data_IF_997302375942
#
_entry.id   IF_997302375942
#
_cell.length_a   1.000
_cell.length_b   1.000
_cell.length_c   1.000
_cell.angle_alpha   90.00
_cell.angle_beta   90.00
_cell.angle_gamma   90.00
#
_symmetry.space_group_name_H-M   'P 1'
#
loop_
_entity.id
_entity.type
_entity.pdbx_description
1 polymer ?
#
# COMPACT_ATOMS: atom_id res chain seq x y z
N UNK A 1 0.27 4.14 -5.08
CA UNK A 1 -0.34 5.16 -4.26
C UNK A 1 -1.42 4.48 -4.59
N UNK A 2 -2.10 4.41 -3.42
CA UNK A 2 -3.69 3.93 -3.40
C UNK A 2 -4.71 5.05 -4.12
N UNK A 3 -5.16 4.45 -5.27
CA UNK A 3 -6.37 5.22 -5.84
C UNK A 3 -7.54 4.59 -5.48
N UNK A 4 -8.18 5.36 -4.64
CA UNK A 4 -9.95 4.81 -5.25
C UNK A 4 -10.56 5.68 -6.50
N UNK A 5 -11.49 4.71 -7.39
CA UNK A 5 -11.76 5.54 -8.08
C UNK A 5 -12.57 6.60 -8.18
N UNK A 6 -12.27 7.79 -9.10
CA UNK A 6 -13.48 8.87 -8.74
C UNK A 6 -13.97 9.20 -10.16
N UNK A 7 -14.51 8.31 -10.98
CA UNK A 7 -15.06 8.02 -12.27
C UNK A 7 -16.52 8.58 -12.96
N UNK A 8 -17.02 8.83 -11.46
CA UNK A 8 -18.58 9.33 -11.55
C UNK A 8 -18.96 10.79 -11.37
N UNK A 9 -17.74 11.87 -10.93
CA UNK A 9 -18.47 13.21 -10.99
C UNK A 9 -17.27 13.75 -12.20
N UNK A 10 -16.70 13.75 -12.77
CA UNK A 10 -15.99 14.54 -13.72
C UNK A 10 -16.96 14.39 -15.21
N UNK A 11 -18.10 14.57 -15.30
CA UNK A 11 -19.23 14.06 -16.30
C UNK A 11 -20.04 15.77 -16.35
N UNK A 12 -19.85 17.09 -15.34
CA UNK A 12 -21.13 17.50 -15.16
C UNK A 12 -20.31 19.18 -15.66
N UNK A 13 -19.08 19.31 -15.21
CA UNK A 13 -18.64 20.55 -15.22
C UNK A 13 -17.45 20.86 -16.55
N UNK A 14 -17.20 21.07 -17.41
CA UNK A 14 -16.15 21.60 -18.44
C UNK A 14 -15.78 22.55 -18.25
N UNK A 15 -14.34 22.40 -17.45
CA UNK A 15 -13.71 23.30 -17.16
C UNK A 15 -11.68 22.51 -17.79
N UNK A 16 -10.94 23.72 -18.14
CA UNK A 16 -9.75 23.39 -18.92
C UNK A 16 -8.65 22.76 -18.37
N UNK A 17 -7.98 21.58 -18.24
CA UNK A 17 -6.94 21.11 -17.49
C UNK A 17 -6.09 22.46 -17.63
N UNK A 18 -5.69 22.57 -15.88
CA UNK A 18 -3.97 22.64 -15.96
C UNK A 18 -3.28 22.02 -14.64
N UNK A 19 -2.21 21.25 -14.80
CA UNK A 19 -1.44 20.66 -13.92
C UNK A 19 -2.15 19.43 -12.97
N UNK A 20 -1.52 18.45 -13.08
CA UNK A 20 -2.05 17.34 -12.29
C UNK A 20 -2.14 17.58 -10.72
N UNK A 21 -3.37 18.12 -10.41
CA UNK A 21 -3.59 18.80 -9.50
C UNK A 21 -3.52 16.98 -8.14
N UNK A 22 -2.54 17.00 -7.67
CA UNK A 22 -2.30 16.02 -6.90
C UNK A 22 -3.75 15.53 -5.94
N UNK A 23 -4.44 14.81 -5.66
CA UNK A 23 -5.32 15.13 -4.89
C UNK A 23 -5.20 13.51 -3.54
N UNK A 24 -5.25 14.13 -2.89
CA UNK A 24 -4.49 13.19 -1.49
C UNK A 24 -6.06 12.86 -1.04
N UNK A 25 -6.06 11.44 -0.45
CA UNK A 25 -7.22 10.62 -0.19
C UNK A 25 -7.14 9.96 1.23
N UNK A 26 -7.15 10.78 2.56
CA UNK A 26 -7.20 10.01 3.50
C UNK A 26 -8.27 8.75 3.44
N UNK A 27 -7.65 7.50 3.58
CA UNK A 27 -8.82 6.54 4.18
C UNK A 27 -8.80 5.95 5.89
N UNK A 28 -9.35 5.93 6.24
CA UNK A 28 -9.68 5.15 7.40
C UNK A 28 -10.99 4.63 8.15
N UNK A 29 -11.25 4.09 9.49
CA UNK A 29 -11.98 3.55 9.57
C UNK A 29 -13.25 4.48 10.37
N UNK A 30 -14.60 3.60 10.76
CA UNK A 30 -15.88 4.24 10.98
C UNK A 30 -15.67 4.37 12.88
N UNK A 31 -14.67 4.73 13.01
CA UNK A 31 -14.13 5.17 14.44
C UNK A 31 -15.05 6.63 15.17
N UNK A 32 -14.99 6.77 15.94
CA UNK A 32 -15.65 8.28 15.94
C UNK A 32 -14.82 9.55 16.44
N UNK A 33 -13.38 8.91 16.56
CA UNK A 33 -12.42 10.34 16.31
C UNK A 33 -12.00 10.76 15.01
N UNK A 34 -12.11 9.65 13.96
CA UNK A 34 -11.93 9.78 12.42
C UNK A 34 -13.70 10.43 12.08
N UNK A 35 -14.84 10.61 12.73
CA UNK A 35 -15.54 10.96 12.61
C UNK A 35 -16.37 12.86 12.80
N UNK A 36 -15.55 13.40 13.74
CA UNK A 36 -15.00 14.52 13.96
C UNK A 36 -14.97 15.81 13.30
N UNK A 37 -15.78 16.55 13.28
CA UNK A 37 -16.11 17.79 12.39
C UNK A 37 -14.78 18.18 12.11
N UNK A 38 -13.85 18.40 13.74
CA UNK A 38 -12.91 19.57 13.22
C UNK A 38 -12.00 18.76 12.47
N UNK A 39 -11.66 17.54 12.39
CA UNK A 39 -10.57 16.49 11.84
C UNK A 39 -11.09 16.63 9.97
N UNK A 40 -12.34 16.51 9.53
CA UNK A 40 -12.85 16.59 8.74
C UNK A 40 -12.82 17.95 7.85
N UNK A 41 -13.12 19.04 8.67
CA UNK A 41 -12.84 20.58 8.03
C UNK A 41 -10.98 20.78 8.25
N UNK A 42 -10.54 20.35 8.64
CA UNK A 42 -9.08 20.17 8.59
C UNK A 42 -8.57 19.79 7.52
N UNK A 43 -9.06 18.03 6.69
CA UNK A 43 -8.28 17.92 5.68
C UNK A 43 -9.02 18.42 4.34
N UNK A 44 -10.32 19.32 4.66
CA UNK A 44 -11.11 20.03 3.70
C UNK A 44 -9.94 21.28 3.40
N UNK A 45 -9.79 21.74 4.17
CA UNK A 45 -8.81 22.76 4.41
C UNK A 45 -7.74 22.66 3.44
N UNK A 46 -6.78 21.25 3.96
CA UNK A 46 -5.53 20.31 3.30
C UNK A 46 -5.97 20.33 2.12
N UNK A 47 -7.35 20.20 1.15
CA UNK A 47 -7.29 19.68 0.05
C UNK A 47 -7.63 18.23 -0.41
N UNK A 48 -7.38 17.34 1.38
CA UNK A 48 -7.46 16.41 1.08
C UNK A 48 -8.99 15.66 1.61
N UNK A 49 -9.34 14.16 0.40
CA UNK A 49 -10.61 14.34 0.49
C UNK A 49 -10.27 13.13 1.59
N UNK A 50 -11.43 12.92 2.26
CA UNK A 50 -12.02 11.51 3.08
C UNK A 50 -12.27 10.67 2.53
N UNK A 51 -12.05 9.57 3.15
CA UNK A 51 -12.61 8.12 2.41
C UNK A 51 -12.19 7.27 3.97
N UNK A 52 -13.98 6.40 3.82
CA UNK A 52 -13.98 5.50 5.27
C UNK A 52 -14.56 3.87 4.48
N UNK A 53 -14.02 2.98 5.23
CA UNK A 53 -14.53 1.88 5.57
C UNK A 53 -16.00 1.51 5.35
N UNK A 54 -16.23 0.37 4.53
CA UNK A 54 -18.06 0.35 4.45
C UNK A 54 -18.73 0.17 5.51
N UNK A 55 -19.87 0.50 6.27
CA UNK A 55 -20.46 0.11 7.36
C UNK A 55 -20.48 -1.63 7.45
N UNK A 56 -20.13 -2.06 8.26
CA UNK A 56 -19.70 -3.53 9.06
C UNK A 56 -18.93 -4.55 8.18
N UNK A 57 -17.96 -3.47 7.53
CA UNK A 57 -16.68 -4.34 7.31
C UNK A 57 -15.85 -3.97 7.71
N UNK A 58 -15.44 -4.80 9.45
CA UNK A 58 -14.18 -5.02 9.92
C UNK A 58 -12.86 -4.62 8.92
N UNK A 59 -12.90 -5.17 7.77
CA UNK A 59 -11.99 -5.75 7.29
C UNK A 59 -11.12 -4.84 6.31
N UNK A 60 -11.49 -3.58 6.11
CA UNK A 60 -11.24 -2.54 5.59
C UNK A 60 -10.15 -2.36 5.68
N UNK A 61 -8.91 -2.51 6.36
CA UNK A 61 -7.95 -1.75 6.65
C UNK A 61 -6.64 -2.76 6.73
N UNK A 62 -6.30 -3.27 5.51
CA UNK A 62 -5.59 -4.99 5.87
C UNK A 62 -4.14 -4.38 5.95
N UNK A 63 -3.72 -3.02 5.42
CA UNK A 63 -2.44 -2.48 5.52
C UNK A 63 -2.05 -2.11 6.55
N UNK A 64 -2.92 -0.81 7.77
CA UNK A 64 -2.70 -0.94 8.91
C UNK A 64 -2.46 -2.36 9.88
N UNK A 65 -4.00 -2.48 9.93
CA UNK A 65 -3.69 -4.01 10.42
C UNK A 65 -2.26 -4.88 10.10
N UNK A 66 -1.42 -5.34 8.66
CA UNK A 66 0.05 -5.46 8.75
C UNK A 66 0.38 -4.54 9.30
N UNK A 67 0.55 -3.56 9.14
CA UNK A 67 1.56 -2.64 10.29
C UNK A 67 1.46 -2.91 11.72
N UNK A 68 0.14 -3.07 12.13
CA UNK A 68 0.06 -3.19 13.50
C UNK A 68 0.76 -4.76 14.46
N UNK A 69 0.33 -5.55 13.60
CA UNK A 69 0.29 -7.10 13.89
C UNK A 69 2.33 -7.22 13.50
N UNK A 70 2.74 -6.52 12.72
CA UNK A 70 4.58 -6.35 12.68
C UNK A 70 4.94 -5.43 13.69
N UNK A 71 4.29 -4.52 14.64
CA UNK A 71 4.66 -3.52 15.70
C UNK A 71 4.74 -4.57 16.72
N UNK A 72 3.41 -5.38 16.82
CA UNK A 72 3.45 -6.38 18.12
C UNK A 72 4.13 -7.44 18.12
N UNK A 73 4.62 -8.07 16.76
CA UNK A 73 5.39 -9.06 16.92
C UNK A 73 6.52 -8.63 16.61
N UNK A 74 7.11 -7.56 16.59
CA UNK A 74 8.68 -7.09 16.99
C UNK A 74 9.28 -7.81 17.57
N UNK A 75 10.68 -8.23 18.00
CA UNK A 75 11.30 -8.98 19.03
C UNK A 75 11.71 -8.05 19.94
N UNK A 76 11.49 -6.49 19.96
CA UNK A 76 11.44 -5.78 20.80
C UNK A 76 10.46 -5.27 21.95
N UNK A 77 9.51 -5.85 21.02
CA UNK A 77 7.94 -5.00 21.65
C UNK A 77 7.85 -5.31 23.22
N UNK A 78 7.74 -4.69 24.26
CA UNK A 78 7.54 -4.47 25.46
C UNK A 78 5.90 -5.21 26.03
N UNK A 79 6.07 -6.70 26.34
CA UNK A 79 5.43 -7.32 26.33
C UNK A 79 4.44 -7.25 27.86
N UNK A 80 5.30 -6.67 28.52
CA UNK A 80 4.48 -6.37 30.28
C UNK A 80 4.58 -4.53 30.04
N UNK A 81 4.18 -3.74 28.87
CA UNK A 81 4.33 -2.55 28.86
C UNK A 81 5.65 -1.30 29.03
N UNK A 82 5.02 -0.24 28.56
CA UNK A 82 6.50 1.01 28.77
C UNK A 82 6.17 1.14 30.04
N UNK A 83 7.47 2.01 30.66
CA UNK A 83 7.54 2.59 32.45
C UNK A 83 7.04 3.52 32.32
N UNK A 84 7.02 4.78 31.63
CA UNK A 84 6.72 5.85 31.00
C UNK A 84 6.34 6.29 29.51
N UNK A 85 5.66 7.45 28.96
CA UNK A 85 5.14 7.84 27.90
C UNK A 85 6.71 8.20 27.03
N UNK A 86 8.04 8.32 27.57
CA UNK A 86 9.68 8.85 26.89
C UNK A 86 9.76 7.65 26.66
N UNK A 87 9.79 5.62 26.99
CA UNK A 87 9.97 5.20 26.54
C UNK A 87 9.73 4.55 25.27
N UNK A 88 7.87 4.73 25.46
CA UNK A 88 6.70 4.47 24.66
C UNK A 88 7.39 4.91 23.62
N UNK A 89 7.60 6.65 23.28
CA UNK A 89 7.87 7.75 21.94
C UNK A 89 9.03 6.46 21.81
N UNK A 90 10.45 6.36 22.50
CA UNK A 90 11.71 6.10 22.06
C UNK A 90 11.13 4.91 21.31
N UNK A 91 10.45 4.16 21.76
CA UNK A 91 10.36 2.86 21.31
C UNK A 91 9.43 2.84 19.84
N UNK A 92 8.49 3.44 19.99
CA UNK A 92 7.77 3.41 18.91
C UNK A 92 9.00 4.14 17.97
N UNK A 93 9.20 5.60 18.06
CA UNK A 93 10.33 6.63 16.59
C UNK A 93 11.10 5.24 16.56
N UNK A 94 12.16 4.10 17.37
CA UNK A 94 12.81 3.03 16.67
C UNK A 94 12.33 1.90 15.74
N UNK A 95 10.74 1.48 16.45
CA UNK A 95 10.23 0.96 15.49
C UNK A 95 10.13 1.53 13.94
N UNK A 96 9.16 2.64 13.56
CA UNK A 96 8.78 2.88 12.37
C UNK A 96 10.32 3.23 11.63
N UNK A 97 11.52 3.71 12.20
CA UNK A 97 12.61 3.76 11.48
C UNK A 97 12.98 2.55 10.99
N UNK A 98 13.29 1.49 12.08
CA UNK A 98 13.26 0.02 11.27
C UNK A 98 12.20 -0.03 10.25
N UNK A 99 11.18 -0.51 10.37
CA UNK A 99 9.95 -0.67 9.42
C UNK A 99 10.29 0.04 7.65
N UNK A 100 10.40 0.88 8.25
CA UNK A 100 10.64 2.05 7.01
C UNK A 100 12.17 2.04 6.24
N UNK A 101 12.92 1.48 7.12
CA UNK A 101 14.37 1.27 6.67
C UNK A 101 15.01 0.27 6.06
N UNK A 102 14.31 -0.66 7.23
CA UNK A 102 15.81 -1.70 7.63
C UNK A 102 13.99 -3.39 7.08
N UNK A 103 13.65 -2.95 7.51
CA UNK A 103 12.39 -4.18 7.37
C UNK A 103 12.16 -4.47 5.56
N UNK A 104 12.49 -5.46 4.93
CA UNK A 104 12.02 -5.90 3.86
C UNK A 104 10.85 -6.28 4.18
N UNK A 105 9.73 -5.96 3.09
CA UNK A 105 8.27 -6.58 2.79
C UNK A 105 8.16 -7.41 1.60
N UNK A 106 7.62 -8.53 1.91
CA UNK A 106 7.66 -10.02 1.01
C UNK A 106 6.50 -9.45 -0.20
N UNK A 107 5.28 -8.49 0.19
CA UNK A 107 4.27 -7.58 -0.65
C UNK A 107 5.14 -6.65 -1.38
N UNK A 108 6.52 -5.86 -1.46
CA UNK A 108 7.17 -5.16 -2.04
C UNK A 108 8.38 -6.11 -2.49
N UNK A 109 8.45 -7.29 -2.38
CA UNK A 109 9.50 -8.01 -3.34
C UNK A 109 10.52 -8.00 -2.24
N UNK A 110 10.26 -7.96 -1.15
CA UNK A 110 11.33 -7.50 -0.30
C UNK A 110 12.38 -6.19 -0.43
N UNK A 111 11.50 -5.47 -1.11
CA UNK A 111 12.15 -3.64 -1.31
C UNK A 111 12.01 -3.37 0.69
N UNK A 112 12.26 -2.26 1.27
CA UNK A 112 11.89 -1.35 2.41
C UNK A 112 10.56 -0.63 1.77
N UNK A 113 10.25 0.36 2.56
CA UNK A 113 8.68 1.43 2.30
C UNK A 113 9.39 2.23 1.76
N UNK A 114 10.97 2.79 2.42
CA UNK A 114 11.46 3.79 2.25
C UNK A 114 11.72 3.91 0.58
N UNK A 115 12.43 2.30 0.16
CA UNK A 115 12.96 2.23 -0.96
C UNK A 115 12.09 2.17 -2.11
N UNK A 116 11.00 1.64 -1.90
CA UNK A 116 10.02 1.97 -3.07
C UNK A 116 9.44 3.45 -2.83
N UNK A 117 9.46 4.20 -1.44
CA UNK A 117 9.03 5.76 -1.88
C UNK A 117 9.66 6.39 -2.73
N UNK A 118 11.02 6.53 -2.41
CA UNK A 118 11.97 7.24 -3.25
C UNK A 118 12.29 6.86 -4.12
N UNK A 119 11.37 5.93 -5.08
CA UNK A 119 12.01 5.26 -6.31
C UNK A 119 12.65 4.38 -6.81
N UNK A 120 13.23 3.83 -5.91
CA UNK A 120 14.97 2.99 -5.92
C UNK A 120 14.19 1.43 -6.63
N UNK A 121 13.04 1.42 -6.03
CA UNK A 121 12.40 -0.33 -6.74
C UNK A 121 13.30 -0.78 -8.16
N UNK A 122 12.76 0.14 -9.35
CA UNK A 122 12.85 -0.72 -10.80
C UNK A 122 15.08 -0.70 -10.34
N UNK A 123 15.58 0.28 -9.83
CA UNK A 123 17.48 -0.33 -10.14
C UNK A 123 17.35 -1.49 -8.93
N UNK A 124 16.89 -1.41 -7.73
CA UNK A 124 16.81 -2.32 -7.39
C UNK A 124 16.70 -3.99 -7.79
N UNK A 125 15.28 -3.86 -8.24
CA UNK A 125 14.52 -4.87 -8.96
C UNK A 125 15.62 -5.57 -10.20
N UNK A 126 16.06 -4.44 -11.11
CA UNK A 126 16.67 -5.34 -11.86
C UNK A 126 18.33 -5.56 -11.82
N UNK A 127 18.73 -5.18 -10.67
CA UNK A 127 19.88 -5.78 -9.95
C UNK A 127 19.71 -7.50 -9.33
N UNK A 128 18.71 -7.66 -9.26
CA UNK A 128 18.11 -9.10 -8.61
C UNK A 128 18.01 -9.94 -9.89
N UNK A 129 17.18 -9.35 -10.60
CA UNK A 129 16.99 -9.64 -11.99
C UNK A 129 18.27 -10.85 -13.01
N UNK A 130 19.55 -9.55 -12.63
CA UNK A 130 20.89 -10.06 -13.26
C UNK A 130 21.23 -10.84 -12.43
N UNK A 131 21.34 -10.71 -10.91
CA UNK A 131 21.93 -11.74 -10.05
C UNK A 131 21.31 -13.13 -10.22
N UNK A 132 20.09 -13.42 -10.55
CA UNK A 132 19.64 -14.21 -10.28
C UNK A 132 19.94 -14.84 -11.91
N UNK A 133 19.88 -14.19 -12.87
CA UNK A 133 20.18 -14.77 -14.29
C UNK A 133 21.60 -15.44 -14.46
N UNK A 134 22.57 -14.88 -13.93
CA UNK A 134 23.97 -15.03 -13.71
C UNK A 134 24.09 -16.41 -13.41
N UNK A 135 23.07 -16.74 -11.68
CA UNK A 135 23.04 -17.44 -10.85
C UNK A 135 22.51 -18.93 -11.78
N UNK A 136 22.17 -18.74 -12.22
CA UNK A 136 21.02 -19.62 -13.36
C UNK A 136 22.19 -19.78 -14.48
N UNK A 137 22.62 -18.87 -14.93
CA UNK A 137 23.25 -19.67 -16.42
C UNK A 137 24.59 -20.28 -15.60
N UNK A 138 24.98 -19.99 -14.47
CA UNK A 138 26.34 -21.18 -14.13
C UNK A 138 25.88 -21.95 -13.47
N UNK A 139 25.06 -22.20 -12.88
CA UNK A 139 24.74 -23.43 -12.52
C UNK A 139 22.82 -24.33 -12.92
N UNK A 140 22.60 -24.17 -14.07
CA UNK A 140 21.68 -24.67 -14.38
C UNK A 140 20.83 -25.44 -13.90
N UNK A 141 21.17 -27.16 -13.66
CA UNK A 141 21.00 -27.91 -12.72
C UNK A 141 20.34 -27.49 -11.66
N UNK A 142 20.78 -26.43 -10.89
CA UNK A 142 19.81 -25.83 -9.79
C UNK A 142 18.24 -25.26 -9.99
N UNK A 143 18.02 -24.99 -11.19
CA UNK A 143 16.88 -24.56 -11.37
C UNK A 143 15.73 -25.38 -12.32
N UNK A 144 14.73 -25.76 -11.50
CA UNK A 144 13.41 -26.43 -12.36
C UNK A 144 12.70 -25.25 -12.91
N UNK A 145 12.99 -24.68 -12.69
CA UNK A 145 11.89 -23.11 -13.57
C UNK A 145 12.83 -22.04 -13.90
N UNK A 146 12.37 -21.32 -14.64
CA UNK A 146 12.96 -20.01 -14.44
C UNK A 146 12.89 -19.04 -13.48
N UNK A 147 13.73 -17.66 -13.38
CA UNK A 147 14.26 -17.15 -12.16
C UNK A 147 12.83 -16.55 -11.24
N UNK A 148 13.01 -16.26 -10.04
CA UNK A 148 12.41 -15.62 -9.41
C UNK A 148 11.62 -13.91 -10.17
N UNK A 149 9.61 -14.08 -10.33
CA UNK A 149 9.51 -12.83 -10.71
C UNK A 149 9.59 -12.04 -9.93
N UNK A 150 10.38 -10.63 -10.28
CA UNK A 150 10.77 -9.42 -9.48
C UNK A 150 9.87 -8.39 -9.73
N UNK A 151 8.63 -8.64 -10.87
CA UNK A 151 8.23 -6.80 -10.99
C UNK A 151 7.00 -7.12 -10.02
N UNK A 152 6.75 -5.63 -9.84
CA UNK A 152 5.59 -5.31 -8.69
C UNK A 152 4.85 -4.45 -9.48
N UNK A 153 3.81 -4.39 -8.61
CA UNK A 153 2.10 -3.82 -9.03
C UNK A 153 2.55 -2.12 -8.85
N UNK A 154 2.19 -1.19 -10.03
CA UNK A 154 2.48 0.13 -9.75
C UNK A 154 1.07 0.40 -8.58
N UNK A 155 0.31 -0.02 -8.88
CA UNK A 155 -0.78 -0.01 -8.06
C UNK A 155 -1.89 -0.73 -7.40
N UNK A 156 -2.21 -0.89 -6.38
CA UNK A 156 -2.85 -1.32 -5.23
C UNK A 156 -3.94 -1.02 -4.65
N UNK A 157 -5.15 -1.89 -4.79
CA UNK A 157 -6.38 -1.31 -4.16
C UNK A 157 -7.09 -1.72 -2.79
N UNK A 158 -7.59 -1.06 -2.78
CA UNK A 158 -7.72 -1.30 -0.86
C UNK A 158 -9.17 -1.78 -0.81
N UNK A 159 -10.00 -1.44 -2.16
CA UNK A 159 -11.35 -2.56 -1.98
C UNK A 159 -11.68 -2.42 -4.25
N UNK A 160 -11.23 -3.27 -4.60
CA UNK A 160 -11.24 -4.23 -5.83
C UNK A 160 -12.96 -4.48 -5.95
N UNK A 161 -13.84 -3.66 -6.76
CA UNK A 161 -15.14 -3.74 -7.49
C UNK A 161 -14.48 -5.32 -7.72
N UNK A 162 -15.41 -6.27 -7.58
CA UNK A 162 -15.26 -7.53 -8.66
C UNK A 162 -15.77 -6.91 -9.79
N UNK A 163 -15.30 -6.38 -11.10
CA UNK A 163 -15.77 -6.28 -11.94
C UNK A 163 -16.27 -7.56 -12.62
N UNK A 164 -17.76 -7.00 -12.61
CA UNK A 164 -18.54 -8.12 -13.10
C UNK A 164 -18.14 -8.70 -14.54
N UNK A 165 -18.15 -10.20 -14.85
CA UNK A 165 -17.88 -10.47 -16.31
C UNK A 165 -18.35 -9.91 -16.83
N UNK A 166 -17.91 -9.60 -18.18
CA UNK A 166 -18.18 -8.75 -19.32
C UNK A 166 -18.61 -10.30 -20.18
N UNK A 167 -19.35 -10.67 -20.06
CA UNK A 167 -20.17 -12.03 -20.73
C UNK A 167 -20.06 -11.63 -21.91
N UNK A 168 -18.94 -11.87 -22.80
CA UNK A 168 -18.96 -12.09 -24.21
C UNK A 168 -20.09 -13.12 -24.80
N UNK A 169 -21.28 -12.56 -24.87
CA UNK A 169 -22.18 -13.51 -26.06
C UNK A 169 -21.41 -13.66 -27.40
N UNK A 170 -20.77 -15.28 -27.35
CA UNK A 170 -20.75 -15.61 -28.95
C UNK A 170 -21.89 -15.92 -29.22
N UNK A 171 -22.40 -14.87 -30.03
CA UNK A 171 -23.63 -15.40 -31.17
C UNK A 171 -23.22 -16.17 -32.16
N UNK A 172 -23.56 -17.55 -31.74
CA UNK A 172 -23.52 -18.50 -33.17
C UNK A 172 -24.20 -17.81 -34.46
N UNK A 173 -23.78 -17.27 -34.99
CA UNK A 173 -24.18 -17.25 -36.66
C UNK A 173 -24.33 -19.15 -37.06
N UNK A 174 -25.50 -19.21 -37.67
CA UNK A 174 -26.03 -20.62 -38.39
C UNK A 174 -25.41 -20.09 -39.80
#
# INVERSE_FOLDING_TARGET
MIKQDWNILALLHGLPSPLAMIFYVLHSDNGSPMKGSSLLETLYQLGISPSRSRPRVSNDNPYAESIFRTCKYHPSYPSKGFVDLTQARTWVLSFVRWYNQEHRHSGLNFLTPNQRHNGLAEQILEQRKKVYEEAKSKHPERWSREIRNWDLDEEVWLNPEKSSEIVEEKEKSS
#
